data_IF_903769813308
#
_entry.id   IF_903769813308
#
_cell.length_a   1.000
_cell.length_b   1.000
_cell.length_c   1.000
_cell.angle_alpha   90.00
_cell.angle_beta   90.00
_cell.angle_gamma   90.00
#
_symmetry.space_group_name_H-M   'P 1'
#
loop_
_entity.id
_entity.type
_entity.pdbx_description
1 polymer ?
#
# COMPACT_ATOMS: atom_id res chain seq x y z
N UNK A 1 -10.20 -18.84 -21.73
CA UNK A 1 -10.69 -18.49 -20.26
C UNK A 1 -8.75 -19.00 -19.52
N UNK A 2 -8.27 -17.52 -19.59
CA UNK A 2 -7.08 -17.23 -18.64
C UNK A 2 -6.34 -16.31 -19.19
N UNK A 3 -6.18 -15.66 -18.19
CA UNK A 3 -5.02 -14.49 -18.01
C UNK A 3 -4.94 -13.91 -16.55
N UNK A 4 -4.22 -14.87 -15.83
CA UNK A 4 -3.58 -14.97 -14.37
C UNK A 4 -2.74 -13.10 -14.60
N UNK A 5 -3.32 -11.99 -15.08
CA UNK A 5 -2.89 -11.04 -14.64
C UNK A 5 -2.65 -10.49 -13.26
N UNK A 6 -1.62 -11.33 -12.21
CA UNK A 6 -1.53 -11.40 -11.24
C UNK A 6 -0.67 -9.75 -11.51
N UNK A 7 -0.82 -8.53 -11.41
CA UNK A 7 -0.36 -7.32 -10.63
C UNK A 7 0.41 -7.94 -9.24
N UNK A 8 1.04 -8.31 -9.43
CA UNK A 8 2.00 -8.74 -8.42
C UNK A 8 2.01 -7.93 -7.54
N UNK A 9 1.34 -6.89 -6.07
CA UNK A 9 1.45 -5.59 -5.45
C UNK A 9 2.21 -6.53 -4.56
N UNK A 10 3.22 -5.71 -4.31
CA UNK A 10 4.56 -6.43 -3.87
C UNK A 10 4.08 -6.65 -2.17
N UNK A 11 3.15 -6.08 -1.67
CA UNK A 11 3.03 -6.28 -0.03
C UNK A 11 2.18 -7.35 0.41
N UNK A 12 1.68 -7.87 -0.74
CA UNK A 12 0.82 -9.14 -0.95
C UNK A 12 2.03 -10.51 -0.12
N UNK A 13 3.13 -10.55 -0.97
CA UNK A 13 4.08 -11.75 -0.47
C UNK A 13 4.88 -11.41 0.78
N UNK A 14 4.48 -10.51 1.32
CA UNK A 14 5.17 -10.31 2.53
C UNK A 14 4.48 -10.39 3.94
N UNK A 15 5.56 -11.03 4.60
CA UNK A 15 4.40 -11.46 5.74
C UNK A 15 4.35 -10.46 6.83
N UNK A 16 3.07 -10.09 7.84
CA UNK A 16 2.90 -8.92 8.70
C UNK A 16 3.49 -9.19 9.48
N UNK A 17 5.00 -7.94 9.15
CA UNK A 17 5.82 -7.72 10.50
C UNK A 17 5.89 -6.37 10.64
N UNK A 18 6.90 -6.11 11.87
CA UNK A 18 7.27 -4.48 12.18
C UNK A 18 6.11 -4.15 12.94
N UNK A 19 5.43 -2.87 13.02
CA UNK A 19 4.73 -2.15 14.23
C UNK A 19 3.75 -1.70 13.12
N UNK A 20 2.40 -2.22 14.35
CA UNK A 20 1.10 -2.02 13.26
C UNK A 20 0.50 -0.28 13.60
N UNK A 21 0.75 -0.27 12.57
CA UNK A 21 0.43 1.33 11.79
C UNK A 21 -1.45 1.06 12.40
N UNK A 22 -2.18 2.47 12.77
CA UNK A 22 -3.31 2.82 12.59
C UNK A 22 -3.45 3.57 11.17
N UNK A 23 -4.66 3.45 10.25
CA UNK A 23 -4.75 4.34 10.01
C UNK A 23 -4.67 6.01 9.82
N UNK A 24 -4.57 6.68 10.82
CA UNK A 24 -4.07 8.23 11.19
C UNK A 24 -2.63 8.21 10.73
N UNK A 25 -1.67 6.91 11.81
CA UNK A 25 -0.28 7.27 11.78
C UNK A 25 0.17 7.18 9.57
N UNK A 26 -0.93 5.89 9.11
CA UNK A 26 -0.04 5.92 7.62
C UNK A 26 -0.38 7.52 6.79
N UNK A 27 -1.90 7.84 6.88
CA UNK A 27 -2.01 8.99 6.40
C UNK A 27 -1.07 10.02 6.68
N UNK A 28 -0.89 10.25 8.34
CA UNK A 28 -0.15 11.12 7.80
C UNK A 28 1.36 10.86 7.73
N UNK A 29 1.93 9.86 7.67
CA UNK A 29 3.07 9.52 6.85
C UNK A 29 3.44 9.50 5.44
N UNK A 30 1.93 9.45 4.56
CA UNK A 30 2.35 9.70 3.17
C UNK A 30 1.72 11.18 2.54
N UNK A 31 1.05 12.03 3.81
CA UNK A 31 0.57 13.26 3.12
C UNK A 31 -0.54 13.25 2.61
N UNK A 32 -1.16 12.39 2.92
CA UNK A 32 -2.39 11.70 1.79
C UNK A 32 -3.87 12.40 3.07
N UNK A 33 -4.89 12.34 1.88
CA UNK A 33 -5.98 12.71 2.93
C UNK A 33 -6.91 10.89 3.51
N UNK A 34 -7.32 11.08 4.71
CA UNK A 34 -7.82 9.34 4.41
C UNK A 34 -8.86 9.06 3.15
N UNK A 35 -9.51 9.75 2.84
CA UNK A 35 -10.53 9.54 1.63
C UNK A 35 -9.85 8.83 0.40
N UNK A 36 -8.62 9.25 0.39
CA UNK A 36 -7.66 8.94 -0.97
C UNK A 36 -7.12 8.08 -0.97
N UNK A 37 -6.96 7.20 0.71
CA UNK A 37 -6.54 6.25 0.94
C UNK A 37 -6.75 4.99 1.00
N UNK A 38 -8.67 5.28 1.19
CA UNK A 38 -9.84 4.55 0.97
C UNK A 38 -9.84 4.07 -0.49
N UNK A 39 -9.93 5.45 -1.14
CA UNK A 39 -10.32 5.25 -2.85
C UNK A 39 -8.98 4.58 -3.08
N UNK A 40 -8.02 4.49 -3.11
CA UNK A 40 -6.57 3.64 -3.17
C UNK A 40 -6.90 2.48 -2.83
N UNK A 41 -7.35 1.86 -1.74
CA UNK A 41 -7.49 0.37 -1.46
C UNK A 41 -8.48 -0.33 -2.01
N UNK A 42 -9.49 0.46 -2.51
CA UNK A 42 -10.58 0.26 -3.46
C UNK A 42 -10.69 -0.07 -4.54
N UNK A 43 -9.42 0.85 -5.48
CA UNK A 43 -8.73 0.92 -6.58
C UNK A 43 -7.73 -0.14 -6.50
N UNK A 44 -7.34 -1.13 -5.19
CA UNK A 44 -6.56 -1.95 -5.36
C UNK A 44 -4.84 -1.45 -5.43
N UNK A 45 -4.59 0.01 -5.09
CA UNK A 45 -3.44 0.40 -5.70
C UNK A 45 -2.74 0.83 -3.89
N UNK A 46 -3.17 0.59 -3.20
CA UNK A 46 -2.69 0.50 -1.65
C UNK A 46 -2.55 -0.48 -0.65
N UNK A 47 -2.30 -1.22 -0.20
CA UNK A 47 -2.39 -2.17 1.11
C UNK A 47 -3.43 -1.84 1.77
N UNK A 48 -4.51 -2.86 1.68
CA UNK A 48 -5.95 -3.09 2.65
C UNK A 48 -5.38 -2.98 4.48
N UNK A 49 -6.18 -2.10 4.97
CA UNK A 49 -6.40 -2.17 6.75
C UNK A 49 -6.36 -3.74 6.98
N UNK A 50 -5.66 -4.46 8.14
CA UNK A 50 -6.24 -5.42 8.56
C UNK A 50 -7.22 -5.02 9.95
N UNK A 51 -8.60 -5.49 9.60
CA UNK A 51 -9.15 -5.21 10.43
C UNK A 51 -8.94 -6.04 12.11
N UNK A 52 -8.56 -5.61 13.07
CA UNK A 52 -7.94 -6.25 13.83
C UNK A 52 -9.29 -6.43 15.65
N UNK A 53 -9.86 -5.58 15.47
CA UNK A 53 -11.58 -5.33 16.27
C UNK A 53 -12.13 -4.11 15.50
N UNK A 54 -13.17 -3.83 16.17
CA UNK A 54 -14.92 -3.18 15.75
C UNK A 54 -14.17 -1.78 15.52
N UNK A 55 -13.14 -1.43 16.44
CA UNK A 55 -12.77 -0.03 16.19
C UNK A 55 -11.42 -0.48 16.12
N UNK A 56 -10.73 -0.73 15.55
CA UNK A 56 -9.30 -1.22 15.74
C UNK A 56 -8.97 -1.76 14.21
N UNK A 57 -8.61 -1.20 13.47
CA UNK A 57 -7.41 -1.54 11.95
C UNK A 57 -6.43 -0.90 11.69
N UNK A 58 -5.58 -1.88 11.17
CA UNK A 58 -3.98 -1.58 11.80
C UNK A 58 -3.32 -1.99 10.31
N UNK A 59 -2.21 -1.03 9.05
CA UNK A 59 -1.41 -1.77 8.76
C UNK A 59 0.01 -2.11 8.84
N UNK A 60 0.28 -3.31 8.77
CA UNK A 60 1.80 -3.77 8.66
C UNK A 60 3.13 -2.54 8.78
N UNK A 61 3.75 -2.04 9.17
CA UNK A 61 4.88 -1.48 8.53
C UNK A 61 5.83 -2.38 7.28
N UNK A 62 5.52 -3.59 7.47
CA UNK A 62 5.94 -4.25 6.43
C UNK A 62 5.63 -4.14 5.25
N UNK A 63 4.17 -4.16 5.02
CA UNK A 63 3.30 -3.84 3.78
C UNK A 63 3.41 -2.57 3.08
N UNK A 64 3.56 -1.64 4.50
CA UNK A 64 3.76 -0.34 4.03
C UNK A 64 5.16 0.31 3.62
N UNK A 65 6.22 -0.33 3.93
CA UNK A 65 7.61 0.11 3.42
C UNK A 65 7.69 -1.23 1.78
N UNK A 66 7.15 -1.90 1.40
CA UNK A 66 7.08 -2.21 0.50
C UNK A 66 6.30 -1.67 -0.96
N UNK A 67 4.82 -0.93 -0.06
CA UNK A 67 4.38 -0.12 -0.99
C UNK A 67 5.50 1.30 -1.73
N UNK A 68 5.72 1.57 -0.19
CA UNK A 68 6.77 2.86 -0.89
C UNK A 68 8.21 2.53 -1.69
N UNK A 69 8.71 1.09 -1.84
CA UNK A 69 9.38 0.69 -2.48
C UNK A 69 8.73 0.71 -3.61
N UNK A 70 7.81 -0.13 -3.95
CA UNK A 70 7.10 -0.04 -5.26
C UNK A 70 6.69 1.56 -6.28
N UNK A 71 6.16 2.35 -5.18
CA UNK A 71 6.34 3.62 -5.20
C UNK A 71 7.81 4.10 -6.23
N UNK A 72 8.50 4.16 -5.08
CA UNK A 72 10.04 4.31 -5.45
C UNK A 72 10.60 4.19 -7.00
N UNK A 73 10.54 2.93 -7.31
CA UNK A 73 10.64 2.14 -8.19
C UNK A 73 9.95 2.54 -9.63
N UNK A 74 8.53 2.53 -9.26
CA UNK A 74 7.81 3.70 -10.53
C UNK A 74 8.14 4.75 -10.95
N UNK A 75 8.28 5.38 -9.74
CA UNK A 75 8.82 7.11 -10.29
C UNK A 75 10.02 6.99 -10.47
N UNK A 76 11.15 6.10 -10.48
CA UNK A 76 12.53 6.57 -10.94
C UNK A 76 12.12 5.67 -12.90
N UNK A 77 11.35 4.82 -13.03
CA UNK A 77 11.08 4.30 -14.44
C UNK A 77 10.42 5.17 -15.12
N UNK A 78 9.79 6.07 -14.85
CA UNK A 78 8.74 7.46 -15.47
C UNK A 78 9.70 8.40 -15.43
N UNK A 79 10.88 8.50 -15.28
CA UNK A 79 11.58 9.51 -15.37
C UNK A 79 12.28 9.23 -16.61
N UNK A 80 12.75 8.16 -17.14
CA UNK A 80 13.50 7.54 -18.13
C UNK A 80 13.14 7.49 -19.48
N UNK A 81 11.32 7.90 -19.78
CA UNK A 81 10.65 7.92 -21.04
C UNK A 81 10.49 8.75 -21.54
N UNK A 82 11.08 10.11 -20.67
CA UNK A 82 10.90 11.42 -21.57
C UNK A 82 11.91 12.04 -21.93
N UNK A 83 13.25 11.45 -22.41
CA UNK A 83 14.16 12.18 -22.91
C UNK A 83 14.36 12.00 -24.41
#
# INVERSE_FOLDING_TARGET
MNKDSHSSKPWNDVPPSGKMLRPKDVVERIGLSRSQVYQMIADGRFPAFIKISERASVLPESWFNAFIAHCAENACHETREKV
#
